data_IF_252338091841
#
_entry.id   IF_252338091841
#
_cell.length_a   1.000
_cell.length_b   1.000
_cell.length_c   1.000
_cell.angle_alpha   90.00
_cell.angle_beta   90.00
_cell.angle_gamma   90.00
#
_symmetry.space_group_name_H-M   'P 1'
#
loop_
_entity.id
_entity.type
_entity.pdbx_description
1 polymer ?
#
# COMPACT_ATOMS: atom_id res chain seq x y z
N UNK A 1 -2.57 8.04 -9.52
CA UNK A 1 -2.46 6.95 -8.11
C UNK A 1 -3.28 7.67 -7.97
N UNK A 2 -4.27 6.13 -6.73
CA UNK A 2 -5.71 6.78 -6.48
C UNK A 2 -5.68 6.35 -4.67
N UNK A 3 -6.43 6.84 -4.27
CA UNK A 3 -6.83 6.23 -2.87
C UNK A 3 -8.40 6.09 -2.24
N UNK A 4 -8.59 5.35 -1.39
CA UNK A 4 -10.38 5.74 -1.07
C UNK A 4 -10.26 5.13 0.48
N UNK A 5 -11.33 5.31 1.02
CA UNK A 5 -11.71 4.86 2.45
C UNK A 5 -13.58 4.62 2.48
N UNK A 6 -13.71 3.50 3.27
CA UNK A 6 -15.03 2.75 3.73
C UNK A 6 -14.85 2.53 4.61
N UNK A 7 -16.21 3.29 5.63
CA UNK A 7 -16.68 2.18 6.55
C UNK A 7 -17.44 1.04 5.76
N UNK A 8 -17.53 -0.33 6.12
CA UNK A 8 -18.08 -1.20 6.03
C UNK A 8 -18.51 -2.26 7.23
N UNK A 9 -19.48 -3.19 6.96
CA UNK A 9 -19.64 -4.07 7.72
C UNK A 9 -18.69 -5.13 8.59
N UNK A 10 -17.69 -5.09 7.93
CA UNK A 10 -16.30 -5.99 8.11
C UNK A 10 -15.29 -5.07 8.76
N UNK A 11 -15.54 -3.42 8.92
CA UNK A 11 -14.30 -2.74 9.79
C UNK A 11 -14.05 -1.50 8.63
N UNK A 12 -13.21 -1.12 8.95
CA UNK A 12 -12.70 0.20 8.13
C UNK A 12 -11.78 -0.11 7.32
N UNK A 13 -12.24 0.03 5.92
CA UNK A 13 -11.21 -0.18 4.71
C UNK A 13 -10.46 1.05 4.27
N UNK A 14 -9.44 1.03 4.13
CA UNK A 14 -8.24 1.66 3.11
C UNK A 14 -7.81 1.26 2.41
N UNK A 15 -7.58 1.78 1.14
CA UNK A 15 -6.97 1.33 -0.51
C UNK A 15 -5.64 2.52 -0.80
N UNK A 16 -4.91 1.72 -1.86
CA UNK A 16 -4.14 3.43 -1.89
C UNK A 16 -3.35 2.23 -2.99
N UNK A 17 -3.64 2.59 -4.58
CA UNK A 17 -3.10 2.38 -5.72
C UNK A 17 -2.22 3.32 -6.43
N UNK A 18 -0.94 2.84 -6.87
CA UNK A 18 0.05 3.07 -7.94
C UNK A 18 -0.59 3.27 -9.33
N UNK A 19 -0.66 3.93 -10.08
CA UNK A 19 -1.32 3.75 -11.60
C UNK A 19 -0.21 3.18 -12.49
N UNK A 20 0.29 2.56 -12.92
CA UNK A 20 1.03 2.31 -14.18
C UNK A 20 0.14 2.30 -15.81
N UNK A 21 1.32 2.79 -16.74
CA UNK A 21 0.99 2.34 -18.16
C UNK A 21 0.47 3.79 -18.82
N UNK A 22 1.30 4.80 -18.59
CA UNK A 22 1.42 6.46 -19.45
C UNK A 22 -0.10 7.27 -18.56
N UNK A 23 -0.36 8.46 -18.56
CA UNK A 23 -0.69 9.24 -18.19
C UNK A 23 -2.17 8.77 -18.10
N UNK A 24 -2.83 8.44 -18.90
CA UNK A 24 -4.46 7.79 -18.98
C UNK A 24 -4.78 6.51 -17.87
N UNK A 25 -3.81 5.78 -18.64
CA UNK A 25 -4.16 3.74 -18.10
C UNK A 25 -3.37 3.81 -16.75
N UNK A 26 -2.58 4.44 -16.02
CA UNK A 26 -2.65 4.17 -15.09
C UNK A 26 -3.41 4.73 -13.65
N UNK A 27 -4.03 6.24 -14.30
CA UNK A 27 -4.93 6.85 -13.41
C UNK A 27 -6.36 6.34 -13.91
N UNK A 28 -6.82 5.11 -14.56
CA UNK A 28 -7.93 4.42 -14.75
C UNK A 28 -7.51 3.47 -14.07
N UNK A 29 -6.71 2.78 -14.40
CA UNK A 29 -6.58 1.55 -13.35
C UNK A 29 -6.16 1.27 -12.04
N UNK A 30 -6.06 2.54 -11.41
CA UNK A 30 -5.83 2.62 -9.71
C UNK A 30 -7.05 3.36 -9.37
N UNK A 31 -7.96 4.15 -10.36
CA UNK A 31 -8.94 4.87 -9.80
C UNK A 31 -10.38 3.09 -9.83
N UNK A 32 -10.81 2.58 -11.02
CA UNK A 32 -10.80 1.06 -10.76
C UNK A 32 -10.37 0.47 -9.97
N UNK A 33 -9.06 0.05 -9.59
CA UNK A 33 -9.27 -1.14 -8.52
C UNK A 33 -9.85 -0.20 -7.18
N UNK A 34 -9.79 0.76 -7.22
CA UNK A 34 -10.19 1.54 -5.33
C UNK A 34 -11.39 1.26 -5.57
N UNK A 35 -12.17 1.46 -6.73
CA UNK A 35 -13.51 1.77 -6.41
C UNK A 35 -13.98 0.22 -6.41
N UNK A 36 -13.91 -0.72 -6.90
CA UNK A 36 -13.73 -2.37 -7.25
C UNK A 36 -13.95 -2.91 -5.97
N UNK A 37 -12.39 -2.49 -5.32
CA UNK A 37 -12.06 -3.22 -3.85
C UNK A 37 -13.15 -2.59 -2.70
N UNK A 38 -13.32 -1.54 -2.94
CA UNK A 38 -13.98 -0.48 -1.84
C UNK A 38 -16.10 -1.29 -2.13
N UNK A 39 -16.50 -1.23 -3.18
CA UNK A 39 -17.71 -2.15 -3.59
C UNK A 39 -17.70 -3.01 -2.83
N UNK A 40 -16.84 -4.12 -3.26
CA UNK A 40 -16.71 -5.28 -3.23
C UNK A 40 -16.81 -5.42 -1.80
N UNK A 41 -16.19 -5.19 -0.93
CA UNK A 41 -15.79 -5.09 0.71
C UNK A 41 -17.23 -4.92 1.24
N UNK A 42 -17.32 -3.47 0.71
CA UNK A 42 -19.12 -3.05 1.13
C UNK A 42 -20.10 -3.73 1.22
N UNK A 43 -19.92 -4.60 -0.08
CA UNK A 43 -21.32 -5.55 -0.27
C UNK A 43 -21.48 -6.76 0.53
N UNK A 44 -20.32 -6.97 0.94
CA UNK A 44 -19.97 -8.37 2.24
C UNK A 44 -21.24 -8.38 3.29
N UNK A 45 -21.29 -9.35 3.43
CA UNK A 45 -22.49 -9.37 4.66
C UNK A 45 -21.12 -9.35 5.69
N UNK A 46 -21.89 -9.32 7.20
CA UNK A 46 -21.12 -9.11 8.19
C UNK A 46 -20.35 -10.24 8.52
N UNK A 47 -20.90 -11.80 8.62
CA UNK A 47 -20.50 -13.25 8.89
C UNK A 47 -19.49 -13.48 7.76
N UNK A 48 -19.13 -12.41 6.89
CA UNK A 48 -18.50 -13.06 5.86
C UNK A 48 -16.77 -13.16 6.68
N UNK A 49 -15.80 -14.00 6.06
CA UNK A 49 -14.59 -14.16 6.24
C UNK A 49 -13.89 -12.48 5.49
N UNK A 50 -13.26 -11.73 6.85
CA UNK A 50 -12.48 -10.60 5.95
C UNK A 50 -11.51 -10.86 5.22
N UNK A 51 -10.62 -11.79 5.54
CA UNK A 51 -9.62 -12.51 4.73
C UNK A 51 -9.77 -13.04 3.47
N UNK A 52 -10.88 -13.90 3.30
CA UNK A 52 -11.40 -13.89 1.76
C UNK A 52 -12.33 -13.14 1.00
N UNK A 53 -13.00 -12.11 2.03
CA UNK A 53 -13.31 -10.89 1.13
C UNK A 53 -12.31 -10.14 0.34
N UNK A 54 -11.66 -9.85 1.59
CA UNK A 54 -10.36 -8.82 0.96
C UNK A 54 -9.56 -9.98 -0.29
N UNK A 55 -9.10 -10.40 -0.29
CA UNK A 55 -8.41 -11.50 -1.00
C UNK A 55 -9.19 -11.30 -2.79
N UNK A 56 -10.61 -10.98 -2.88
CA UNK A 56 -11.52 -11.43 -3.68
C UNK A 56 -11.80 -10.79 -4.22
N UNK A 57 -11.77 -9.28 -3.55
CA UNK A 57 -12.68 -8.09 -3.83
C UNK A 57 -10.90 -7.69 -4.40
N UNK A 58 -9.37 -7.92 -4.23
CA UNK A 58 -8.88 -7.28 -4.84
C UNK A 58 -8.14 -8.44 -6.33
N UNK A 59 -8.57 -9.34 -6.35
CA UNK A 59 -8.98 -10.23 -7.63
C UNK A 59 -9.57 -9.82 -8.68
N UNK A 60 -11.06 -9.30 -8.22
CA UNK A 60 -12.26 -9.04 -9.14
C UNK A 60 -11.57 -7.23 -9.72
N UNK A 61 -11.22 -6.62 -8.73
CA UNK A 61 -10.25 -5.36 -9.43
C UNK A 61 -8.89 -5.84 -10.67
N UNK A 62 -8.54 -7.10 -10.47
CA UNK A 62 -7.41 -7.27 -11.29
C UNK A 62 -8.22 -7.56 -13.14
N UNK A 63 -9.15 -8.42 -12.47
CA UNK A 63 -10.45 -8.90 -13.67
C UNK A 63 -11.10 -7.68 -14.56
N UNK A 64 -11.27 -6.57 -13.59
CA UNK A 64 -11.84 -5.61 -13.98
C UNK A 64 -10.95 -4.41 -14.79
N UNK A 65 -9.81 -4.64 -14.51
CA UNK A 65 -9.03 -3.83 -15.02
C UNK A 65 -8.34 -4.29 -16.39
N UNK A 66 -8.18 -5.82 -16.69
CA UNK A 66 -7.54 -6.51 -17.90
C UNK A 66 -8.95 -6.69 -18.81
N UNK A 67 -10.25 -6.42 -18.03
CA UNK A 67 -11.75 -6.11 -19.20
C UNK A 67 -11.58 -5.06 -19.85
N UNK A 68 -11.06 -3.74 -18.96
CA UNK A 68 -11.23 -2.12 -19.19
C UNK A 68 -10.34 -2.32 -20.48
N UNK A 69 -9.24 -3.10 -20.14
CA UNK A 69 -7.97 -2.73 -21.17
C UNK A 69 -8.10 -3.31 -22.40
N UNK A 70 -8.90 -4.24 -22.18
CA UNK A 70 -9.15 -5.57 -23.46
C UNK A 70 -10.66 -4.84 -24.53
N UNK A 71 -11.31 -4.27 -23.93
CA UNK A 71 -12.13 -3.45 -24.36
C UNK A 71 -12.09 -1.66 -24.76
N UNK A 72 -11.01 -1.37 -24.44
CA UNK A 72 -10.33 0.14 -24.78
C UNK A 72 -8.67 0.09 -25.19
N UNK A 73 -8.45 0.00 -26.43
CA UNK A 73 -6.89 -0.28 -27.11
C UNK A 73 -6.40 0.90 -26.50
N UNK A 74 -7.11 2.02 -26.30
CA UNK A 74 -5.77 3.22 -25.21
C UNK A 74 -5.53 3.09 -24.49
N UNK A 75 -6.26 1.89 -23.31
CA UNK A 75 -5.87 1.26 -22.22
C UNK A 75 -5.15 0.22 -21.86
N UNK A 76 -5.15 -0.37 -22.97
CA UNK A 76 -4.33 -1.50 -23.43
C UNK A 76 -2.81 -1.63 -22.18
N UNK A 77 -2.77 -2.73 -21.72
CA UNK A 77 -1.70 -2.64 -20.53
C UNK A 77 -1.18 -1.54 -19.23
N UNK A 78 -2.33 -0.91 -19.35
CA UNK A 78 -2.43 -0.60 -17.85
C UNK A 78 -2.83 -1.62 -16.72
N UNK A 79 -1.97 -1.08 -15.23
CA UNK A 79 -1.94 -1.57 -14.83
C UNK A 79 -2.29 -0.97 -13.37
N UNK A 80 -1.52 -1.26 -11.70
CA UNK A 80 -1.82 -0.50 -10.76
C UNK A 80 -1.11 -1.53 -9.92
N UNK A 81 -0.31 -1.06 -8.63
CA UNK A 81 -0.20 -1.24 -7.66
C UNK A 81 -1.39 -1.72 -6.58
N UNK A 82 -1.59 -2.19 -5.67
CA UNK A 82 -2.81 -2.22 -4.77
C UNK A 82 -1.92 -2.52 -3.64
N UNK A 83 -2.50 -1.47 -1.93
CA UNK A 83 -1.93 -1.97 -0.32
C UNK A 83 -3.93 -1.38 -0.49
N UNK A 84 -3.60 -2.52 0.87
CA UNK A 84 -5.02 -2.50 1.76
C UNK A 84 -5.35 -2.85 2.47
N UNK A 85 -5.70 -2.73 3.54
CA UNK A 85 -5.70 -2.28 4.84
C UNK A 85 -7.31 -2.33 5.79
N UNK A 86 -7.52 -3.40 6.09
CA UNK A 86 -9.09 -3.40 6.61
C UNK A 86 -8.93 -4.26 8.03
N UNK A 87 -8.98 -2.58 8.88
CA UNK A 87 -9.36 -2.63 10.22
C UNK A 87 -10.60 -3.37 10.80
N UNK A 88 -10.61 -4.69 11.40
CA UNK A 88 -11.98 -4.93 12.27
C UNK A 88 -11.37 -4.97 13.44
N UNK A 89 -12.40 -4.78 14.63
CA UNK A 89 -12.30 -4.98 16.01
C UNK A 89 -10.94 -6.15 16.39
N UNK A 90 -10.99 -7.42 15.67
CA UNK A 90 -10.27 -8.30 16.06
C UNK A 90 -9.10 -8.25 15.89
N UNK A 91 -8.24 -7.17 14.37
CA UNK A 91 -6.99 -7.25 14.01
C UNK A 91 -6.88 -6.23 12.88
N UNK A 92 -5.75 -6.12 12.37
CA UNK A 92 -5.67 -5.32 10.61
C UNK A 92 -5.50 -6.39 10.23
N UNK A 93 -5.95 -6.57 8.60
CA UNK A 93 -5.62 -7.20 7.50
C UNK A 93 -4.92 -6.26 6.72
N UNK A 94 -3.93 -6.79 6.67
CA UNK A 94 -2.28 -5.81 5.50
C UNK A 94 -3.19 -7.01 3.69
N UNK A 95 -2.69 -6.18 3.06
CA UNK A 95 -3.41 -7.12 1.86
C UNK A 95 -2.71 -5.86 0.70
N UNK A 96 -1.83 -6.82 -0.38
CA UNK A 96 -1.02 -5.95 -1.53
C UNK A 96 -0.42 -6.57 -2.20
N UNK A 97 -0.53 -6.12 -3.54
CA UNK A 97 0.56 -6.75 -4.42
C UNK A 97 1.22 -5.75 -5.33
N UNK A 98 2.60 -5.61 -5.48
CA UNK A 98 3.42 -4.33 -6.21
C UNK A 98 4.76 -3.89 -5.05
N UNK A 99 5.00 -2.52 -5.16
CA UNK A 99 5.66 -2.23 -4.24
C UNK A 99 5.56 -1.22 -3.88
N UNK A 100 4.01 -0.22 -3.88
CA UNK A 100 3.53 0.45 -2.47
C UNK A 100 3.53 -0.23 -0.88
N UNK A 101 3.65 0.58 -0.23
CA UNK A 101 3.77 -0.16 1.19
C UNK A 101 2.62 0.43 2.28
N UNK A 102 2.89 -0.83 3.27
CA UNK A 102 1.95 -1.01 4.49
C UNK A 102 2.89 -0.95 5.49
N UNK A 103 3.49 0.44 6.31
CA UNK A 103 3.77 0.58 7.55
C UNK A 103 2.49 0.05 8.72
N UNK A 104 3.49 -0.56 9.79
CA UNK A 104 2.89 -0.13 10.97
C UNK A 104 4.00 0.03 11.85
N UNK A 105 3.40 1.65 12.88
CA UNK A 105 4.27 2.23 13.15
C UNK A 105 4.04 1.87 15.27
N UNK A 106 4.93 1.71 16.17
CA UNK A 106 4.47 1.55 17.59
C UNK A 106 5.87 2.33 18.16
N UNK A 107 5.21 3.59 19.12
CA UNK A 107 6.19 4.43 20.06
C UNK A 107 7.34 4.53 19.25
N UNK A 108 7.18 4.94 17.90
CA UNK A 108 7.96 5.90 16.90
C UNK A 108 9.03 4.61 16.53
N UNK A 109 8.77 3.17 16.59
CA UNK A 109 9.48 2.22 16.00
C UNK A 109 8.59 1.48 14.62
N UNK A 110 9.05 1.07 13.47
CA UNK A 110 8.84 0.59 12.49
C UNK A 110 8.39 -1.25 13.54
N UNK A 111 7.16 -1.52 13.61
CA UNK A 111 6.93 -3.16 13.48
C UNK A 111 6.63 -4.08 12.42
N UNK A 112 6.33 -3.32 11.92
CA UNK A 112 6.05 -4.08 10.58
C UNK A 112 5.73 -3.30 9.27
N UNK A 113 6.31 -3.99 7.76
CA UNK A 113 6.16 -3.25 6.73
C UNK A 113 6.00 -4.37 5.25
N UNK A 114 5.45 -4.48 4.46
CA UNK A 114 4.71 -4.99 3.38
C UNK A 114 6.24 -5.34 2.80
N UNK A 115 7.10 -5.96 1.94
CA UNK A 115 7.89 -6.72 1.36
C UNK A 115 7.59 -5.95 -0.41
N UNK A 116 8.27 -5.25 -1.01
CA UNK A 116 8.19 -5.01 -2.36
C UNK A 116 7.81 -6.31 -3.29
N UNK A 117 7.45 -5.96 -4.32
CA UNK A 117 7.45 -7.11 -5.47
C UNK A 117 7.82 -6.69 -6.77
N UNK A 118 9.40 -6.21 -5.97
CA UNK A 118 10.55 -5.76 -7.34
C UNK A 118 11.49 -6.26 -7.53
N UNK A 119 12.09 -5.95 -8.72
CA UNK A 119 13.45 -6.69 -9.03
C UNK A 119 14.53 -6.74 -7.83
N UNK A 120 14.63 -5.38 -7.51
CA UNK A 120 15.48 -5.27 -6.40
C UNK A 120 15.46 -5.91 -5.27
N UNK A 121 13.94 -5.89 -4.91
CA UNK A 121 13.75 -6.12 -3.36
C UNK A 121 13.79 -7.53 -3.43
N UNK A 122 13.93 -8.32 -4.48
CA UNK A 122 14.46 -9.77 -4.64
C UNK A 122 15.65 -10.06 -4.78
N UNK A 123 16.65 -9.12 -5.17
CA UNK A 123 17.66 -9.17 -4.67
C UNK A 123 18.15 -9.49 -2.74
N UNK A 124 17.00 -8.32 -2.39
CA UNK A 124 17.48 -7.93 -1.15
C UNK A 124 16.80 -9.40 -0.46
N UNK A 125 15.66 -10.03 -0.53
CA UNK A 125 15.16 -11.28 -0.14
C UNK A 125 16.09 -12.26 -0.32
N UNK A 126 17.05 -12.27 -0.89
CA UNK A 126 18.29 -13.23 -1.14
C UNK A 126 19.90 -13.00 -0.84
N UNK A 127 19.22 -11.57 -0.39
CA UNK A 127 20.49 -11.03 0.61
C UNK A 127 21.81 -10.93 -0.38
N UNK A 128 21.79 -10.27 -1.66
CA UNK A 128 22.81 -9.93 -2.88
C UNK A 128 23.09 -8.99 -2.58
N UNK A 129 22.21 -7.65 -2.28
CA UNK A 129 22.07 -6.34 -2.15
C UNK A 129 21.34 -5.88 -0.61
N UNK A 130 21.82 -4.84 -0.11
CA UNK A 130 21.03 -3.77 0.92
C UNK A 130 19.56 -3.24 0.34
N UNK A 131 18.70 -2.98 1.38
CA UNK A 131 17.73 -2.23 1.22
C UNK A 131 18.04 -0.84 0.55
N UNK A 132 19.00 -0.16 1.05
CA UNK A 132 19.90 0.95 0.86
C UNK A 132 20.56 0.67 -0.80
N UNK A 133 20.54 0.08 -0.77
CA UNK A 133 21.53 -0.90 -2.33
C UNK A 133 19.66 -0.87 -3.16
N UNK A 134 18.91 -1.24 -3.04
CA UNK A 134 18.09 -1.63 -3.65
C UNK A 134 17.06 -0.27 -4.18
N UNK A 135 17.05 1.05 -2.96
CA UNK A 135 16.44 1.84 -2.99
C UNK A 135 17.63 3.33 -4.19
N UNK A 136 18.78 2.66 -4.01
CA UNK A 136 19.35 3.79 -5.00
C UNK A 136 19.65 3.19 -6.26
N UNK A 137 19.16 2.12 -6.14
CA UNK A 137 18.92 1.16 -8.29
C UNK A 137 18.61 2.06 -9.15
N UNK A 138 19.39 1.95 -10.23
CA UNK A 138 18.58 2.71 -11.52
C UNK A 138 17.11 1.35 -11.63
N UNK A 139 17.17 0.53 -11.02
CA UNK A 139 16.45 -0.66 -11.47
C UNK A 139 15.24 -0.27 -10.21
N UNK A 140 14.88 0.37 -9.59
CA UNK A 140 14.48 0.47 -8.08
C UNK A 140 12.59 0.23 -8.68
N UNK A 141 12.36 1.09 -9.67
CA UNK A 141 11.27 0.93 -10.54
C UNK A 141 10.80 -0.23 -10.98
N UNK A 142 11.06 -1.41 -11.37
CA UNK A 142 11.01 -2.40 -11.85
C UNK A 142 10.27 -3.37 -10.87
N UNK A 143 8.36 -3.16 -11.36
CA UNK A 143 7.92 -4.19 -10.65
C UNK A 143 7.42 -5.10 -10.98
N UNK A 144 7.41 -6.46 -10.38
CA UNK A 144 7.58 -7.78 -10.55
C UNK A 144 5.73 -8.04 -10.34
N UNK A 145 4.81 -7.54 -10.21
CA UNK A 145 3.63 -8.07 -9.67
C UNK A 145 3.06 -6.70 -9.66
N UNK A 146 1.88 -6.62 -10.65
CA UNK A 146 0.80 -5.86 -10.42
C UNK A 146 -0.64 -5.93 -10.88
N UNK A 147 -2.23 -5.49 -10.66
CA UNK A 147 -2.90 -5.98 -11.07
C UNK A 147 -3.25 -5.28 -12.32
N UNK A 148 -3.89 -6.04 -13.44
CA UNK A 148 -4.01 -5.50 -14.76
C UNK A 148 -3.28 -6.24 -15.80
N UNK A 149 -2.28 -7.31 -15.17
CA UNK A 149 -1.41 -7.79 -15.81
C UNK A 149 -1.21 -8.80 -16.37
N UNK A 150 -1.75 -9.77 -15.50
CA UNK A 150 -2.36 -11.26 -15.91
C UNK A 150 -3.47 -11.77 -15.10
N UNK A 151 -4.27 -12.31 -15.43
CA UNK A 151 -5.90 -12.80 -14.53
C UNK A 151 -5.38 -13.66 -13.37
N UNK A 152 -4.15 -14.84 -13.52
CA UNK A 152 -3.84 -15.20 -12.25
C UNK A 152 -3.15 -14.08 -11.23
N UNK A 153 -3.48 -13.51 -9.85
CA UNK A 153 -2.42 -12.79 -9.33
C UNK A 153 -2.79 -13.34 -7.82
N UNK A 154 -1.25 -13.36 -7.40
CA UNK A 154 -1.29 -13.71 -5.65
C UNK A 154 -1.31 -12.82 -5.23
N UNK A 155 -2.14 -12.73 -4.32
CA UNK A 155 -2.10 -11.13 -3.17
C UNK A 155 -1.78 -11.74 -1.87
N UNK A 156 -0.40 -11.47 -1.46
CA UNK A 156 -0.14 -11.26 -0.34
C UNK A 156 -1.24 -10.57 0.72
N UNK A 157 -1.38 -11.51 1.78
CA UNK A 157 -2.08 -10.70 2.96
C UNK A 157 -1.68 -11.38 4.31
N UNK A 158 -1.64 -10.29 5.25
CA UNK A 158 -1.21 -11.03 6.56
C UNK A 158 -2.15 -10.20 7.61
N UNK A 159 -2.78 -10.96 9.01
CA UNK A 159 -3.20 -10.98 10.21
C UNK A 159 -2.41 -10.12 10.90
N UNK A 160 -3.07 -9.22 11.41
CA UNK A 160 -2.10 -8.59 12.81
C UNK A 160 -2.61 -7.94 13.59
N UNK A 161 -1.96 -8.01 15.08
CA UNK A 161 -2.81 -7.58 16.17
C UNK A 161 -2.31 -6.15 15.82
N UNK A 162 -3.24 -4.84 16.74
CA UNK A 162 -2.80 -3.85 16.61
C UNK A 162 -3.11 -3.45 18.49
N UNK A 163 -2.22 -2.04 18.76
CA UNK A 163 -3.01 -1.42 19.96
C UNK A 163 -2.49 0.18 19.67
N UNK A 164 -3.70 0.58 20.67
CA UNK A 164 -3.80 2.22 21.04
C UNK A 164 -2.82 2.76 20.48
N UNK A 165 -2.59 4.06 19.86
CA UNK A 165 -1.54 4.50 19.66
C UNK A 165 -0.32 3.94 18.78
N UNK A 166 -1.14 2.58 18.24
CA UNK A 166 -0.22 2.19 16.87
C UNK A 166 -0.73 3.21 15.64
N UNK A 167 0.05 3.46 14.55
CA UNK A 167 -0.05 4.21 13.31
C UNK A 167 0.00 3.06 12.02
N UNK A 168 -0.78 3.11 11.07
CA UNK A 168 -0.94 2.69 9.79
C UNK A 168 -0.87 3.34 9.08
N UNK A 169 0.15 3.37 7.94
CA UNK A 169 0.68 4.03 6.94
C UNK A 169 0.70 3.55 5.41
N UNK A 170 -0.30 4.17 4.65
CA UNK A 170 -0.33 3.07 2.95
C UNK A 170 0.04 4.40 2.32
N UNK A 171 1.24 4.01 1.05
CA UNK A 171 2.01 4.87 0.83
C UNK A 171 2.36 4.15 -0.64
N UNK A 172 2.66 5.07 -1.65
CA UNK A 172 2.96 4.82 -3.22
C UNK A 172 4.70 5.04 -3.21
N UNK A 173 5.60 4.33 -3.95
CA UNK A 173 6.84 4.61 -3.93
C UNK A 173 7.36 5.80 -3.91
N UNK A 174 6.29 7.05 -4.65
CA UNK A 174 7.46 8.50 -4.87
C UNK A 174 6.71 8.88 -3.12
N UNK A 175 6.45 8.22 -2.30
CA UNK A 175 6.45 8.78 -1.07
C UNK A 175 7.75 8.05 -0.34
N UNK A 176 7.83 6.62 -0.34
CA UNK A 176 8.34 6.35 0.39
C UNK A 176 9.96 6.17 -0.29
N UNK A 177 10.48 6.16 -1.29
CA UNK A 177 11.53 6.38 -2.22
C UNK A 177 12.64 7.41 -1.88
N UNK A 178 11.91 8.28 -1.96
CA UNK A 178 13.12 9.69 -1.54
C UNK A 178 13.95 10.12 -0.65
N UNK A 179 13.89 9.01 0.42
CA UNK A 179 14.70 9.05 1.81
C UNK A 179 14.93 7.88 2.21
N UNK A 180 15.82 7.45 2.65
CA UNK A 180 16.12 6.58 3.94
C UNK A 180 15.07 6.03 4.69
N UNK A 181 14.46 4.86 4.84
CA UNK A 181 13.52 4.44 5.73
C UNK A 181 13.42 4.53 7.26
N UNK A 182 14.56 5.00 7.65
CA UNK A 182 15.00 5.59 8.98
C UNK A 182 14.94 7.22 9.09
N UNK A 183 14.85 7.53 8.42
CA UNK A 183 13.94 9.30 8.20
C UNK A 183 12.91 9.12 7.95
N UNK A 184 12.31 8.18 6.99
CA UNK A 184 11.14 8.45 6.31
C UNK A 184 10.21 7.46 7.62
N UNK A 185 10.42 6.85 8.58
CA UNK A 185 9.78 6.69 9.61
C UNK A 185 9.86 7.55 11.15
N UNK A 186 11.08 8.26 10.99
CA UNK A 186 11.03 9.25 11.94
C UNK A 186 9.95 10.80 11.82
N UNK A 187 9.90 11.06 10.38
CA UNK A 187 9.03 11.45 10.18
C UNK A 187 7.48 11.21 10.33
N UNK A 188 6.97 10.09 10.09
CA UNK A 188 6.04 9.17 10.83
C UNK A 188 5.52 9.37 11.55
N UNK A 189 6.67 9.10 12.68
CA UNK A 189 6.66 9.20 14.21
C UNK A 189 6.80 10.53 15.18
N UNK A 190 6.50 11.80 14.21
CA UNK A 190 6.43 13.05 15.02
C UNK A 190 5.18 13.00 15.77
N UNK A 191 5.04 13.86 17.04
CA UNK A 191 4.24 14.14 17.81
C UNK A 191 3.20 15.66 17.38
N UNK A 192 3.34 15.29 16.34
CA UNK A 192 1.86 16.41 15.34
C UNK A 192 0.76 15.69 15.37
N UNK A 193 -0.15 16.49 15.50
CA UNK A 193 -1.69 16.21 14.97
C UNK A 193 -1.76 15.21 13.70
N UNK A 194 -2.19 13.98 13.58
CA UNK A 194 -2.12 13.02 12.88
C UNK A 194 -2.53 13.93 11.32
N UNK A 195 -3.90 14.53 10.88
CA UNK A 195 -3.66 15.13 9.85
C UNK A 195 -2.43 16.01 9.06
N UNK A 196 -1.77 16.52 10.08
CA UNK A 196 -0.38 17.39 9.55
C UNK A 196 0.90 15.96 9.54
N UNK A 197 0.81 14.59 9.77
CA UNK A 197 2.40 14.45 10.28
C UNK A 197 2.91 13.85 8.37
N UNK A 198 2.00 13.45 7.67
CA UNK A 198 2.37 13.50 5.94
C UNK A 198 3.02 14.90 6.02
N UNK A 199 2.42 15.86 6.09
CA UNK A 199 2.58 17.28 5.62
C UNK A 199 4.86 17.20 5.98
N UNK A 200 5.03 16.81 6.76
CA UNK A 200 6.53 16.89 6.69
C UNK A 200 7.62 15.91 5.54
N UNK A 201 7.40 14.50 5.95
CA UNK A 201 7.50 13.84 4.63
C UNK A 201 7.43 14.54 3.53
N UNK A 202 6.20 14.92 3.36
CA UNK A 202 6.18 15.34 1.54
C UNK A 202 6.81 17.00 1.41
N UNK A 203 6.95 17.52 2.36
CA UNK A 203 7.85 18.28 2.04
C UNK A 203 9.39 18.15 1.37
N UNK A 204 9.80 17.23 2.38
CA UNK A 204 11.33 16.33 2.13
C UNK A 204 11.03 15.99 0.33
N UNK A 205 10.45 15.14 0.49
CA UNK A 205 10.17 14.66 -0.85
C UNK A 205 10.12 15.87 -2.18
N UNK A 206 9.14 16.83 -1.53
CA UNK A 206 9.23 17.79 -3.25
C UNK A 206 10.59 18.94 -2.86
N UNK A 207 11.04 18.70 -1.50
CA UNK A 207 12.35 19.72 -1.93
C UNK A 207 13.59 18.72 -3.15
N UNK A 208 13.98 17.82 -2.22
CA UNK A 208 14.45 16.91 -3.20
C UNK A 208 14.49 16.54 -4.50
N UNK A 209 12.76 16.92 -4.77
CA UNK A 209 12.78 16.45 -6.71
C UNK A 209 13.00 17.90 -7.22
N UNK A 210 12.75 19.23 -5.96
CA UNK A 210 12.96 20.31 -6.91
C UNK A 210 14.71 20.97 -6.93
N UNK A 211 15.68 20.20 -6.09
CA UNK A 211 16.60 20.61 -6.52
C UNK A 211 17.35 19.20 -7.08
N UNK A 212 16.71 18.25 -7.55
CA UNK A 212 17.11 18.21 -8.70
C UNK A 212 16.88 18.06 -9.98
N UNK A 213 16.06 18.86 -10.30
CA UNK A 213 15.50 18.98 -11.30
C UNK A 213 14.95 18.24 -12.17
N UNK A 214 14.94 16.76 -11.29
CA UNK A 214 14.17 15.96 -11.77
C UNK A 214 12.19 16.40 -11.67
N UNK A 215 11.74 15.40 -12.55
CA UNK A 215 10.08 15.45 -12.36
C UNK A 215 9.71 14.51 -11.28
N UNK A 216 9.33 14.68 -10.05
CA UNK A 216 8.86 13.33 -8.60
C UNK A 216 8.06 13.30 -9.30
N UNK A 217 7.63 11.58 -8.76
CA UNK A 217 6.48 10.79 -8.97
C UNK A 217 5.36 10.95 -8.05
N UNK A 218 3.95 10.94 -8.49
CA UNK A 218 2.89 10.90 -7.54
C UNK A 218 3.08 11.07 -6.20
N UNK A 219 2.37 11.77 -5.02
CA UNK A 219 2.69 11.52 -3.31
C UNK A 219 1.37 11.08 -2.73
N UNK A 220 0.69 9.90 -2.82
CA UNK A 220 -0.26 9.26 -2.23
C UNK A 220 0.61 8.65 -1.01
N UNK A 221 -0.60 8.85 0.00
CA UNK A 221 -0.36 8.37 1.41
C UNK A 221 -1.69 8.34 2.30
N UNK A 222 -1.81 7.38 3.18
CA UNK A 222 -3.24 7.91 3.88
C UNK A 222 -2.43 7.13 5.47
N UNK A 223 -3.00 7.56 6.07
CA UNK A 223 -2.12 7.55 7.51
C UNK A 223 -3.62 7.36 8.63
N UNK A 224 -3.09 6.33 9.21
CA UNK A 224 -4.73 5.93 10.73
C UNK A 224 -3.65 5.64 12.18
N UNK A 225 -3.96 5.87 12.79
CA UNK A 225 -3.95 5.56 14.22
C UNK A 225 -4.93 5.06 14.96
N UNK A 226 -4.38 4.02 16.29
CA UNK A 226 -5.56 3.45 16.44
C UNK A 226 -5.91 3.72 17.60
N UNK A 227 -7.20 4.60 17.88
CA UNK A 227 -7.49 4.58 19.10
C UNK A 227 -8.21 3.50 20.51
N UNK A 228 -8.04 2.00 20.04
CA UNK A 228 -7.94 0.83 20.78
C UNK A 228 -6.95 -0.16 20.76
N UNK A 229 -7.41 -1.28 21.51
CA UNK A 229 -6.09 -2.12 21.60
C UNK A 229 -7.30 -3.23 20.47
N UNK A 230 -6.77 -4.31 19.55
CA UNK A 230 -7.57 -5.10 18.66
C UNK A 230 -7.80 -6.54 20.01
N UNK A 231 -8.49 -7.57 19.33
CA UNK A 231 -9.33 -8.15 20.02
C UNK A 231 -7.31 -9.25 20.18
N UNK A 232 -7.58 -9.64 18.71
CA UNK A 232 -6.35 -10.79 18.62
C UNK A 232 -4.85 -9.45 19.09
N UNK A 233 -4.62 -10.81 20.15
CA UNK A 233 -3.33 -10.33 21.01
C UNK A 233 -1.92 -10.54 20.50
N UNK A 234 -0.77 -10.31 20.00
CA UNK A 234 0.82 -10.78 19.95
C UNK A 234 0.93 -11.87 20.36
N UNK A 235 1.00 -12.83 19.66
CA UNK A 235 1.88 -14.02 20.21
C UNK A 235 2.77 -13.80 20.80
N UNK A 236 3.05 -13.77 22.43
CA UNK A 236 4.43 -13.79 23.55
C UNK A 236 5.06 -14.98 22.97
N UNK A 237 6.47 -13.86 21.97
CA UNK A 237 7.45 -15.13 21.85
C UNK A 237 7.46 -15.24 23.28
N UNK A 238 7.72 -16.54 23.88
CA UNK A 238 8.14 -17.38 24.66
C UNK A 238 9.39 -17.69 24.59
N UNK A 239 11.04 -16.94 25.26
CA UNK A 239 11.51 -17.14 25.12
C UNK A 239 12.26 -18.44 25.79
#
# INVERSE_FOLDING_TARGET
>A
DSAGLKETKLGYLVVVCDGMGGMQGGSVASQLAVQTILETVASADKQSNPSMTLIKAIRNANMAIIEEGQNNPNLQGMGTTVTALLLTPYSALTAYVGDSRIYQLRKGKKVFRTFDHSMVFEMVRKKVISEEQARLSAQSNVILKALGITPDIEVEIEERPYLKGDRFILCTDGFWGAMPEDEFVRHLSENNPINKILDSPANVVESIGRNSGNEYDNLTAAILEMNSNSILKEKMKQN
#
